data_IF_105537216942
#
_entry.id   IF_105537216942
#
_cell.length_a   1.000
_cell.length_b   1.000
_cell.length_c   1.000
_cell.angle_alpha   90.00
_cell.angle_beta   90.00
_cell.angle_gamma   90.00
#
_symmetry.space_group_name_H-M   'P 1'
#
loop_
_entity.id
_entity.type
_entity.pdbx_description
1 polymer ?
#
# COMPACT_ATOMS: atom_id res chain seq x y z
N UNK A 1 2.49 21.97 2.12
CA UNK A 1 3.50 21.32 3.30
C UNK A 1 3.35 19.87 2.76
N UNK A 2 4.49 19.69 3.16
CA UNK A 2 4.97 18.20 3.68
C UNK A 2 4.56 17.53 5.03
N UNK A 3 4.14 16.57 4.88
CA UNK A 3 4.04 15.46 6.59
C UNK A 3 5.13 15.58 7.61
N UNK A 4 6.32 15.54 6.76
CA UNK A 4 7.33 15.91 8.16
C UNK A 4 7.30 16.93 8.73
N UNK A 5 7.16 18.37 7.84
CA UNK A 5 7.23 19.66 8.44
C UNK A 5 5.97 19.55 9.38
N UNK A 6 4.53 19.02 8.64
CA UNK A 6 3.38 19.06 9.20
C UNK A 6 3.81 18.18 10.78
N UNK A 7 4.20 17.67 10.65
CA UNK A 7 5.18 16.25 12.10
C UNK A 7 5.97 17.36 13.14
N UNK A 8 6.41 18.37 13.03
CA UNK A 8 7.34 18.92 13.61
C UNK A 8 6.97 20.07 14.20
N UNK A 9 5.48 20.89 13.90
CA UNK A 9 4.58 21.66 14.24
C UNK A 9 4.03 20.90 15.76
N UNK A 10 3.49 22.23 16.48
CA UNK A 10 2.72 21.50 17.93
C UNK A 10 1.35 21.49 17.25
N UNK A 11 0.70 20.48 17.84
CA UNK A 11 -0.71 20.24 17.43
C UNK A 11 -0.88 19.34 16.19
N UNK A 12 -1.85 19.44 15.90
CA UNK A 12 -2.01 18.71 14.21
C UNK A 12 -1.69 17.36 14.09
N UNK A 13 -0.64 16.84 12.81
CA UNK A 13 0.28 15.42 12.66
C UNK A 13 0.94 15.17 13.81
N UNK A 14 1.28 16.14 14.33
CA UNK A 14 2.63 15.59 15.68
C UNK A 14 2.02 15.34 16.74
N UNK A 15 0.65 15.81 17.21
CA UNK A 15 -0.43 15.33 18.14
C UNK A 15 -0.42 13.74 17.69
N UNK A 16 -0.94 13.33 16.84
CA UNK A 16 -1.34 11.87 16.33
C UNK A 16 -0.17 10.80 16.36
N UNK A 17 1.33 11.63 16.45
CA UNK A 17 2.29 10.79 15.83
C UNK A 17 2.96 10.54 16.79
N UNK A 18 2.84 11.57 18.32
CA UNK A 18 3.45 11.64 19.58
C UNK A 18 3.12 9.88 19.89
N UNK A 19 4.40 9.55 20.04
CA UNK A 19 4.83 7.83 20.82
C UNK A 19 4.27 6.85 19.70
N UNK A 20 4.16 6.94 18.71
CA UNK A 20 4.43 5.85 17.45
C UNK A 20 5.74 5.71 17.32
N UNK A 21 5.72 4.04 17.09
CA UNK A 21 7.42 3.77 16.92
C UNK A 21 7.62 4.66 15.40
N UNK A 22 9.03 4.87 15.03
CA UNK A 22 10.19 5.25 14.19
C UNK A 22 9.82 4.64 13.14
N UNK A 23 10.57 2.96 13.47
CA UNK A 23 10.74 2.19 12.51
C UNK A 23 9.22 1.54 12.31
N UNK A 24 9.04 1.33 10.73
CA UNK A 24 8.42 0.14 10.42
C UNK A 24 9.01 -1.05 10.68
N UNK A 25 7.82 -2.10 11.20
CA UNK A 25 8.04 -3.79 11.62
C UNK A 25 7.49 -4.42 10.73
N UNK A 26 7.84 -5.93 10.36
CA UNK A 26 6.76 -6.55 10.01
C UNK A 26 5.89 -6.88 11.20
N UNK A 27 4.51 -6.74 10.63
CA UNK A 27 3.19 -7.02 11.59
C UNK A 27 2.81 -5.45 12.39
N UNK A 28 3.76 -4.67 11.48
CA UNK A 28 3.06 -2.91 12.13
C UNK A 28 1.61 -2.64 11.08
N UNK A 29 0.99 -2.02 11.65
CA UNK A 29 -0.06 -1.28 11.17
C UNK A 29 -0.02 0.22 10.89
N UNK A 30 -0.52 -0.06 9.54
CA UNK A 30 0.31 1.70 8.54
C UNK A 30 -1.16 2.06 7.66
N UNK A 31 -0.52 3.61 7.80
CA UNK A 31 -1.57 3.66 6.91
C UNK A 31 -0.29 4.51 5.85
N UNK A 32 -0.79 4.55 4.20
CA UNK A 32 0.30 4.64 3.10
C UNK A 32 -0.79 5.92 2.81
N UNK A 33 0.43 6.90 2.70
CA UNK A 33 -0.44 8.32 1.90
C UNK A 33 1.16 8.42 0.66
N UNK A 34 0.26 8.82 -0.34
CA UNK A 34 0.97 9.10 -1.25
C UNK A 34 1.52 10.63 -1.44
N UNK A 35 3.08 10.85 -1.90
CA UNK A 35 3.41 11.71 -1.97
C UNK A 35 3.53 12.46 -2.81
N UNK A 36 3.22 12.16 -4.61
CA UNK A 36 3.39 12.46 -5.71
C UNK A 36 2.17 13.57 -5.75
N UNK A 37 2.36 14.40 -6.54
CA UNK A 37 1.59 15.40 -7.43
C UNK A 37 0.37 15.57 -7.01
N UNK A 38 -0.17 15.61 -6.50
CA UNK A 38 -1.65 15.91 -6.48
C UNK A 38 -1.72 17.36 -4.97
N UNK A 39 -3.16 17.74 -5.80
CA UNK A 39 -3.51 18.86 -4.92
C UNK A 39 -4.09 18.65 -3.59
N UNK A 40 -4.81 17.32 -3.63
CA UNK A 40 -5.62 16.88 -2.53
C UNK A 40 -4.42 15.48 -2.62
N UNK A 41 -3.98 15.32 -1.46
CA UNK A 41 -3.67 14.28 -0.41
C UNK A 41 -4.42 13.16 -0.55
N UNK A 42 -4.06 11.89 -0.83
CA UNK A 42 -4.37 10.76 -0.18
C UNK A 42 -4.30 9.31 0.12
N UNK A 43 -4.67 8.62 0.67
CA UNK A 43 -4.21 7.36 1.41
C UNK A 43 -4.69 5.92 0.34
N UNK A 44 -4.24 5.61 0.40
CA UNK A 44 -3.73 4.13 0.04
C UNK A 44 -5.26 3.10 0.96
N UNK A 45 -6.16 2.68 -0.21
CA UNK A 45 -7.45 2.75 0.27
C UNK A 45 -8.23 1.18 -0.39
N UNK A 46 -9.36 0.82 0.68
CA UNK A 46 -9.85 -0.49 0.24
C UNK A 46 -10.99 -0.54 0.80
N UNK A 47 -12.21 -1.01 0.21
CA UNK A 47 -13.75 -1.08 1.03
C UNK A 47 -14.32 -2.61 0.22
N UNK A 48 -15.45 -2.79 0.67
CA UNK A 48 -16.20 -4.22 1.01
C UNK A 48 -16.45 -4.02 -1.27
N UNK A 49 -16.50 -3.62 -1.56
CA UNK A 49 -17.11 -2.94 -2.92
C UNK A 49 -15.64 -3.74 -3.77
N UNK A 50 -16.56 -4.49 -4.90
CA UNK A 50 -15.91 -5.32 -6.01
C UNK A 50 -15.29 -4.14 -7.46
N UNK A 51 -14.80 -4.32 -8.56
CA UNK A 51 -14.34 -3.88 -9.35
C UNK A 51 -16.06 -4.44 -10.24
N UNK A 52 -16.66 -3.92 -11.09
CA UNK A 52 -17.90 -4.41 -11.82
C UNK A 52 -17.33 -5.59 -12.78
N UNK A 53 -17.79 -6.47 -13.14
CA UNK A 53 -16.96 -7.75 -14.14
C UNK A 53 -16.83 -7.14 -15.73
N UNK A 54 -17.15 -5.84 -16.36
CA UNK A 54 -16.88 -5.32 -17.20
C UNK A 54 -16.90 -3.90 -17.08
N UNK A 55 -15.98 -3.00 -17.61
CA UNK A 55 -15.96 -1.77 -17.08
C UNK A 55 -16.74 -1.16 -18.22
N UNK A 56 -17.09 0.29 -17.78
CA UNK A 56 -17.90 1.32 -18.19
C UNK A 56 -17.56 1.42 -20.09
N UNK A 57 -16.51 1.24 -20.54
CA UNK A 57 -16.05 0.67 -21.66
C UNK A 57 -15.63 -0.32 -22.66
N UNK A 58 -16.19 -1.42 -21.91
CA UNK A 58 -16.05 -2.68 -22.59
C UNK A 58 -15.21 -3.42 -22.27
N UNK A 59 -14.16 -2.92 -21.25
CA UNK A 59 -13.14 -3.67 -21.26
C UNK A 59 -13.76 -5.32 -19.94
N UNK A 60 -12.81 -6.15 -19.87
CA UNK A 60 -13.55 -6.97 -18.60
C UNK A 60 -12.49 -6.66 -17.39
N UNK A 61 -12.99 -6.52 -16.25
CA UNK A 61 -12.21 -6.27 -15.35
C UNK A 61 -12.05 -8.03 -14.44
N UNK A 62 -11.32 -8.08 -13.31
CA UNK A 62 -11.04 -9.15 -12.84
C UNK A 62 -12.02 -9.07 -11.14
N UNK A 63 -12.98 -8.66 -11.14
CA UNK A 63 -13.80 -8.88 -10.25
C UNK A 63 -13.45 -8.72 -8.52
N UNK A 64 -12.31 -8.37 -8.46
CA UNK A 64 -11.80 -8.43 -7.18
C UNK A 64 -12.00 -7.34 -6.50
N UNK A 65 -11.70 -7.18 -5.38
CA UNK A 65 -11.79 -5.92 -4.39
C UNK A 65 -11.30 -4.67 -4.60
N UNK A 66 -11.98 -3.71 -4.76
CA UNK A 66 -11.10 -2.27 -5.39
C UNK A 66 -10.50 -1.50 -4.34
N UNK A 67 -9.36 -1.29 -5.17
CA UNK A 67 -8.00 -0.25 -3.76
C UNK A 67 -8.16 1.24 -4.87
N UNK A 68 -8.50 1.85 -3.92
CA UNK A 68 -8.60 3.44 -4.36
C UNK A 68 -6.97 4.26 -3.62
N UNK A 69 -7.83 5.60 -3.76
CA UNK A 69 -6.64 6.65 -3.26
C UNK A 69 -7.78 7.45 -2.71
N UNK A 70 -7.95 7.33 -1.07
CA UNK A 70 -9.06 7.82 -0.74
C UNK A 70 -8.68 9.51 0.27
N UNK A 71 -9.30 10.67 0.17
CA UNK A 71 -8.57 11.66 0.75
C UNK A 71 -8.82 12.17 1.67
N UNK A 72 -9.48 11.31 2.92
CA UNK A 72 -9.90 11.07 3.96
C UNK A 72 -9.18 10.49 5.28
N UNK A 73 -9.12 10.32 6.81
CA UNK A 73 -8.68 9.58 7.64
C UNK A 73 -10.05 8.68 7.27
N UNK A 74 -9.84 7.69 7.41
CA UNK A 74 -10.38 6.20 7.42
C UNK A 74 -10.28 5.01 8.13
N UNK A 75 -10.81 4.45 8.74
CA UNK A 75 -10.05 2.59 9.05
C UNK A 75 -9.86 1.99 7.82
N UNK A 76 -10.64 2.14 6.46
CA UNK A 76 -10.27 1.80 5.51
C UNK A 76 -8.99 2.10 4.90
N UNK A 77 -8.34 2.71 5.49
CA UNK A 77 -6.65 3.02 5.20
C UNK A 77 -6.29 2.20 5.91
N UNK A 78 -6.23 1.41 6.78
CA UNK A 78 -5.35 0.32 7.48
C UNK A 78 -4.89 -0.71 6.67
N UNK A 79 -3.53 -0.92 6.91
CA UNK A 79 -2.97 -2.04 6.05
C UNK A 79 -2.16 -2.64 7.01
N UNK A 80 -1.44 -3.86 7.11
CA UNK A 80 -0.64 -4.61 7.81
C UNK A 80 0.60 -4.53 7.03
N UNK A 81 1.85 -4.34 7.36
CA UNK A 81 2.75 -5.20 6.53
C UNK A 81 3.47 -6.29 7.40
N UNK A 82 3.42 -7.11 5.95
CA UNK A 82 3.01 -8.78 6.58
C UNK A 82 4.13 -9.46 5.89
N UNK A 83 4.65 -9.95 6.54
CA UNK A 83 6.39 -10.78 6.48
C UNK A 83 5.70 -12.24 5.09
N UNK A 84 6.05 -12.07 4.01
CA UNK A 84 5.58 -13.63 3.42
C UNK A 84 5.92 -15.03 3.71
N UNK A 85 7.22 -14.93 4.45
CA UNK A 85 7.37 -16.50 5.01
C UNK A 85 6.77 -16.41 6.42
N UNK A 86 6.14 -15.92 7.11
CA UNK A 86 4.90 -15.94 8.13
C UNK A 86 3.73 -16.19 7.76
N UNK A 87 2.93 -16.99 8.24
CA UNK A 87 2.00 -17.50 8.02
C UNK A 87 0.56 -16.33 9.13
N UNK A 88 1.12 -16.57 10.31
CA UNK A 88 0.70 -15.04 10.97
C UNK A 88 0.95 -13.80 11.06
N UNK A 89 -0.24 -13.47 11.29
CA UNK A 89 -0.26 -12.02 11.15
C UNK A 89 0.44 -11.30 12.89
N UNK A 90 1.81 -11.66 12.77
CA UNK A 90 2.06 -11.42 14.16
C UNK A 90 3.32 -10.62 14.17
N UNK A 91 3.85 -9.48 15.45
CA UNK A 91 4.43 -9.04 15.54
C UNK A 91 6.14 -9.78 16.29
N UNK A 92 7.18 -9.76 15.66
CA UNK A 92 8.29 -10.81 16.65
C UNK A 92 8.35 -9.51 17.94
N UNK A 93 8.77 -10.47 19.02
CA UNK A 93 9.70 -9.58 19.99
C UNK A 93 10.89 -10.26 19.95
N UNK A 94 12.31 -9.26 19.87
CA UNK A 94 11.79 -8.24 19.37
C UNK A 94 11.54 -7.27 17.71
N UNK A 95 10.31 -6.74 17.71
CA UNK A 95 10.32 -6.20 16.60
C UNK A 95 11.62 -6.19 15.64
N UNK A 96 10.80 -6.64 14.23
CA UNK A 96 11.86 -7.08 13.21
C UNK A 96 11.67 -5.71 11.77
N UNK A 97 12.36 -4.89 12.06
CA UNK A 97 12.05 -3.33 11.26
C UNK A 97 12.39 -4.35 9.47
N UNK A 98 11.19 -3.46 9.08
CA UNK A 98 11.06 -3.52 7.43
C UNK A 98 12.25 -2.85 6.17
N UNK A 99 13.31 -3.51 5.43
CA UNK A 99 14.13 -2.38 5.23
C UNK A 99 14.12 -2.49 3.87
N UNK A 100 14.92 -1.55 3.08
CA UNK A 100 14.88 -2.00 1.47
C UNK A 100 15.53 -2.92 1.14
N UNK A 101 14.93 -3.64 -0.03
CA UNK A 101 14.87 -4.63 -0.79
C UNK A 101 14.35 -5.61 0.01
N UNK A 102 12.97 -5.50 1.17
CA UNK A 102 12.91 -6.52 1.48
C UNK A 102 11.53 -6.78 0.65
N UNK A 103 11.09 -7.88 0.64
CA UNK A 103 9.75 -8.77 -0.17
C UNK A 103 8.47 -8.38 1.32
N UNK A 104 7.26 -7.70 0.93
CA UNK A 104 6.61 -7.61 2.12
C UNK A 104 4.94 -7.96 0.96
N UNK A 105 4.29 -8.09 2.06
CA UNK A 105 2.39 -8.63 1.41
C UNK A 105 1.88 -6.95 2.06
N UNK A 106 1.13 -6.83 1.69
CA UNK A 106 0.53 -5.44 2.39
C UNK A 106 -1.12 -6.19 2.61
N UNK A 107 -1.35 -6.41 3.67
CA UNK A 107 -2.81 -6.88 4.03
C UNK A 107 -3.77 -5.92 4.52
N UNK A 108 -4.91 -5.32 3.85
CA UNK A 108 -6.03 -4.56 4.18
C UNK A 108 -6.72 -4.80 5.45
N UNK A 109 -6.33 -3.92 6.61
CA UNK A 109 -7.10 -4.40 8.05
C UNK A 109 -8.29 -4.73 8.14
N UNK A 110 -9.17 -4.03 7.28
CA UNK A 110 -10.58 -4.30 7.70
C UNK A 110 -11.04 -5.84 6.77
N UNK A 111 -10.55 -6.30 5.42
CA UNK A 111 -11.12 -7.05 5.29
C UNK A 111 -10.06 -7.61 4.93
N UNK A 112 -8.73 -8.32 5.61
CA UNK A 112 -7.94 -9.27 5.80
C UNK A 112 -7.44 -9.77 4.48
N UNK A 113 -7.63 -8.86 2.84
CA UNK A 113 -7.30 -9.37 1.94
C UNK A 113 -5.92 -8.48 1.40
N UNK A 114 -5.08 -9.31 0.72
CA UNK A 114 -3.52 -8.65 0.62
C UNK A 114 -3.83 -7.59 -0.92
N UNK A 115 -3.28 -6.59 -1.05
CA UNK A 115 -2.90 -6.02 -1.84
C UNK A 115 -2.22 -6.94 -3.21
N UNK A 116 -3.12 -6.92 -4.41
CA UNK A 116 -3.00 -7.84 -5.45
C UNK A 116 -2.68 -7.03 -7.15
N UNK A 117 -1.78 -7.15 -7.87
CA UNK A 117 -2.08 -6.52 -8.72
C UNK A 117 -1.87 -7.61 -10.00
N UNK A 118 -2.11 -7.89 -11.66
CA UNK A 118 -2.45 -9.18 -12.21
C UNK A 118 -2.67 -8.59 -13.27
N UNK A 119 -2.70 -9.34 -14.69
CA UNK A 119 -2.30 -8.79 -16.09
C UNK A 119 -4.04 -8.85 -16.45
N UNK A 120 -4.63 -7.79 -15.96
CA UNK A 120 -5.62 -7.37 -16.24
C UNK A 120 -5.59 -5.67 -16.51
N UNK A 121 -6.33 -4.77 -17.48
CA UNK A 121 -5.91 -3.71 -17.65
C UNK A 121 -6.55 -2.79 -16.58
N UNK A 122 -5.40 -1.72 -16.16
CA UNK A 122 -6.56 -1.00 -14.98
C UNK A 122 -7.65 -0.33 -15.95
N UNK A 123 -8.88 0.44 -14.50
CA UNK A 123 -9.94 0.83 -14.99
C UNK A 123 -10.12 2.04 -16.02
N UNK A 124 -8.95 2.99 -15.06
CA UNK A 124 -9.06 4.47 -16.35
C UNK A 124 -8.11 4.46 -17.01
N UNK A 125 -6.53 3.80 -16.37
CA UNK A 125 -5.15 3.58 -17.47
C UNK A 125 -5.17 2.23 -18.03
N UNK A 126 -5.92 2.34 -19.07
CA UNK A 126 -5.43 0.77 -20.10
C UNK A 126 -4.12 0.37 -20.02
N UNK A 127 -3.10 1.19 -20.44
CA UNK A 127 -1.92 0.49 -20.69
C UNK A 127 -1.12 0.54 -18.99
N UNK A 128 -1.97 0.14 -17.74
CA UNK A 128 -0.67 0.08 -16.52
C UNK A 128 -2.24 -1.08 -16.34
N UNK A 129 -1.32 -1.98 -15.32
CA UNK A 129 -2.11 -3.23 -14.71
C UNK A 129 -3.56 -2.78 -13.40
N UNK A 130 -4.34 -3.66 -13.13
CA UNK A 130 -5.42 -3.24 -12.29
C UNK A 130 -4.66 -3.27 -11.23
N UNK A 131 -5.06 -2.81 -9.93
CA UNK A 131 -4.60 -2.89 -8.51
C UNK A 131 -5.94 -3.31 -7.59
N UNK A 132 -5.84 -4.48 -7.02
CA UNK A 132 -7.19 -4.91 -5.99
C UNK A 132 -6.42 -5.80 -4.90
N UNK A 133 -7.68 -6.01 -4.07
CA UNK A 133 -7.55 -6.64 -3.00
C UNK A 133 -7.71 -8.36 -3.32
N UNK A 134 -6.85 -8.69 -3.49
CA UNK A 134 -6.97 -10.09 -3.81
C UNK A 134 -8.69 -11.18 -2.90
N UNK A 135 -9.52 -11.95 -4.29
CA UNK A 135 -11.05 -12.40 -3.51
C UNK A 135 -10.42 -13.71 -4.59
N UNK A 136 -10.32 -15.11 -3.60
CA UNK A 136 -10.33 -16.04 -3.94
C UNK A 136 -11.45 -17.17 -4.21
N UNK A 137 -11.45 -16.66 -5.91
CA UNK A 137 -12.69 -17.32 -6.04
C UNK A 137 -12.88 -18.70 -6.68
N UNK A 138 -11.92 -19.40 -6.08
CA UNK A 138 -11.54 -21.06 -6.14
C UNK A 138 -11.52 -21.23 -7.82
N UNK A 139 -10.67 -19.84 -8.67
CA UNK A 139 -10.66 -20.23 -10.09
C UNK A 139 -9.01 -20.57 -10.07
N UNK A 140 -8.92 -20.33 -11.37
CA UNK A 140 -7.19 -20.89 -11.74
C UNK A 140 -6.60 -19.47 -11.71
N UNK A 141 -6.73 -18.39 -10.83
CA UNK A 141 -6.01 -16.96 -10.96
C UNK A 141 -5.21 -17.16 -9.77
N UNK A 142 -4.18 -17.75 -9.17
CA UNK A 142 -2.84 -17.47 -8.15
C UNK A 142 -3.22 -16.33 -7.61
N UNK A 143 -2.93 -15.96 -6.35
CA UNK A 143 -2.67 -14.55 -5.68
C UNK A 143 -0.89 -14.06 -6.61
N UNK A 144 -0.94 -12.61 -6.64
CA UNK A 144 0.04 -12.33 -7.34
C UNK A 144 0.15 -10.78 -6.41
N UNK A 145 0.31 -11.32 -4.77
CA UNK A 145 0.85 -10.05 -3.80
C UNK A 145 2.15 -10.01 -3.32
N UNK A 146 3.29 -10.08 -3.88
CA UNK A 146 4.33 -9.89 -3.28
C UNK A 146 4.87 -8.66 -3.62
N UNK A 147 5.24 -7.69 -2.79
CA UNK A 147 5.80 -6.16 -3.67
C UNK A 147 7.18 -6.35 -2.91
N UNK A 148 8.34 -5.79 -3.30
CA UNK A 148 9.40 -5.17 -2.67
C UNK A 148 9.03 -3.98 -2.66
N UNK A 149 9.79 -3.58 -1.33
CA UNK A 149 9.78 -2.53 -0.68
C UNK A 149 11.58 -2.00 -1.32
N UNK A 150 10.95 -0.22 -1.75
CA UNK A 150 12.21 0.51 -2.28
C UNK A 150 12.24 1.90 -1.17
N UNK A 151 12.87 1.96 -0.31
CA UNK A 151 13.04 3.58 0.23
C UNK A 151 14.34 4.56 -0.70
N UNK A 152 13.22 5.51 -1.44
CA UNK A 152 13.74 6.36 -2.43
C UNK A 152 14.87 7.10 -1.84
N UNK A 153 14.46 8.22 -0.54
CA UNK A 153 15.08 9.38 -0.25
C UNK A 153 15.69 8.91 1.05
N UNK A 154 16.32 7.31 0.48
CA UNK A 154 17.38 6.66 1.13
C UNK A 154 19.07 7.51 1.26
N UNK A 155 19.77 7.64 2.49
CA UNK A 155 20.76 8.44 2.75
C UNK A 155 21.86 6.75 2.58
N UNK A 156 23.79 6.97 2.85
CA UNK A 156 24.20 6.14 2.72
C UNK A 156 23.78 5.08 3.85
N UNK A 157 23.27 5.40 4.91
CA UNK A 157 23.47 4.55 6.32
C UNK A 157 21.85 4.23 6.82
N UNK A 158 20.86 4.60 6.14
CA UNK A 158 19.42 4.48 5.99
C UNK A 158 18.95 3.84 5.43
N UNK A 159 18.73 1.84 5.70
CA UNK A 159 17.86 1.15 5.03
C UNK A 159 16.79 0.63 5.79
N UNK A 160 16.67 1.37 6.82
CA UNK A 160 15.37 1.22 7.53
C UNK A 160 13.89 2.05 7.62
N UNK A 161 12.88 1.66 6.90
CA UNK A 161 11.52 2.13 6.86
C UNK A 161 11.08 2.67 7.62
N UNK A 162 11.38 3.95 7.98
CA UNK A 162 11.20 5.12 9.02
C UNK A 162 9.56 5.67 8.62
N UNK A 163 8.61 5.85 9.39
CA UNK A 163 7.17 6.46 9.68
C UNK A 163 7.27 7.89 8.66
N UNK A 164 6.69 8.63 8.66
CA UNK A 164 6.86 10.39 7.77
C UNK A 164 7.98 10.42 6.98
N UNK A 165 9.18 9.81 7.61
CA UNK A 165 10.52 10.46 7.04
C UNK A 165 10.81 9.66 5.64
N UNK A 166 10.58 8.35 6.17
CA UNK A 166 10.42 7.70 4.15
C UNK A 166 9.75 7.83 3.14
N UNK A 167 10.26 8.14 2.18
CA UNK A 167 9.38 7.80 1.03
C UNK A 167 9.56 6.60 0.27
N UNK A 168 8.93 5.99 0.08
CA UNK A 168 9.05 4.38 -0.43
C UNK A 168 7.87 3.90 -1.77
N UNK A 169 8.47 3.22 -2.70
CA UNK A 169 7.86 2.61 -3.18
C UNK A 169 7.68 1.00 -2.99
N UNK A 170 6.48 0.74 -4.15
CA UNK A 170 6.16 -0.84 -3.64
C UNK A 170 6.23 -1.37 -5.02
N UNK A 171 6.82 -2.32 -5.44
CA UNK A 171 7.43 -2.61 -6.95
C UNK A 171 7.00 -3.96 -6.65
N UNK A 172 6.15 -4.30 -7.76
CA UNK A 172 5.44 -5.80 -7.82
C UNK A 172 6.27 -7.03 -8.32
N UNK A 173 6.78 -7.98 -7.35
CA UNK A 173 7.90 -9.01 -7.95
C UNK A 173 7.78 -9.55 -9.31
N UNK A 174 6.33 -9.81 -9.55
CA UNK A 174 6.22 -10.51 -10.91
C UNK A 174 5.90 -9.83 -12.01
N UNK A 175 5.87 -8.73 -12.22
CA UNK A 175 5.87 -7.66 -12.87
C UNK A 175 7.02 -6.73 -12.95
N UNK A 176 7.77 -6.52 -11.90
CA UNK A 176 8.15 -5.44 -11.69
C UNK A 176 7.54 -3.76 -11.86
N UNK A 177 6.45 -3.63 -11.80
CA UNK A 177 5.15 -2.65 -12.04
C UNK A 177 5.41 -1.62 -10.73
N UNK A 178 5.29 -0.55 -10.70
CA UNK A 178 5.61 0.30 -9.58
C UNK A 178 4.27 0.51 -9.11
N UNK A 179 3.79 0.28 -7.70
CA UNK A 179 2.40 0.92 -7.35
C UNK A 179 2.42 2.38 -7.54
N UNK A 180 1.25 3.16 -8.46
CA UNK A 180 0.98 4.17 -8.54
C UNK A 180 -0.45 4.56 -8.60
N UNK A 181 -0.76 5.31 -8.32
CA UNK A 181 -2.38 6.03 -8.79
C UNK A 181 -2.61 6.41 -9.81
N UNK A 182 -3.52 6.57 -10.38
CA UNK A 182 -3.59 6.01 -12.10
C UNK A 182 -4.24 7.80 -12.15
N UNK A 183 -4.47 8.73 -11.79
CA UNK A 183 -4.89 9.83 -12.15
C UNK A 183 -3.60 10.28 -13.29
N UNK A 184 -3.63 10.73 -14.83
CA UNK A 184 -2.81 11.28 -15.80
C UNK A 184 -2.41 12.87 -15.45
N UNK A 185 -1.31 13.00 -15.02
CA UNK A 185 -0.77 14.50 -14.68
C UNK A 185 -1.12 15.11 -16.19
#
# INVERSE_FOLDING_TARGET
>A
MSSAFQASLEGGLARITQGQPLEVAFGSQVTLRNVFGKPVPCWLHSHQDTYPMIYENGRGSSHQQQVTCYPFKDVNNWWIVKDPRRHQLVVSSPPRPVRHGDMVQLVHGMTTRSLNTHDVAAPLSPHSQEVSCYIDYNISMPAQNLWRLEIVNRGSDTDVWKTILSEVRFVHVNTSAVLKDGIPM
#
